data_IF_635907212501
#
_entry.id   IF_635907212501
#
_cell.length_a   1.000
_cell.length_b   1.000
_cell.length_c   1.000
_cell.angle_alpha   90.00
_cell.angle_beta   90.00
_cell.angle_gamma   90.00
#
_symmetry.space_group_name_H-M   'P 1'
#
loop_
_entity.id
_entity.type
_entity.pdbx_description
1 polymer ?
#
# COMPACT_ATOMS: atom_id res chain seq x y z
N UNK A 1 3.89 6.90 22.71
CA UNK A 1 5.33 8.11 21.47
C UNK A 1 5.50 7.44 20.53
N UNK A 2 5.19 7.76 19.59
CA UNK A 2 5.03 7.04 18.15
C UNK A 2 6.68 7.01 17.90
N UNK A 3 6.91 6.17 17.08
CA UNK A 3 8.56 5.25 16.79
C UNK A 3 8.41 6.72 15.63
N UNK A 4 9.69 7.22 15.22
CA UNK A 4 10.09 8.54 14.31
C UNK A 4 10.54 7.77 12.92
N UNK A 5 11.04 8.23 11.64
CA UNK A 5 11.26 7.51 10.56
C UNK A 5 12.79 7.09 10.85
N UNK A 6 13.29 8.16 11.80
CA UNK A 6 14.95 7.90 11.84
C UNK A 6 15.16 6.58 12.50
N UNK A 7 14.42 6.74 13.93
CA UNK A 7 14.55 5.36 14.93
C UNK A 7 13.72 4.01 13.53
N UNK A 8 13.28 4.03 12.86
CA UNK A 8 12.94 3.09 12.09
C UNK A 8 13.95 2.79 11.08
N UNK A 9 13.75 3.65 10.05
CA UNK A 9 15.17 3.39 9.63
C UNK A 9 16.56 3.21 9.88
N UNK A 10 16.83 3.62 10.90
CA UNK A 10 17.87 2.79 11.62
C UNK A 10 18.03 1.91 12.61
N UNK A 11 16.97 0.92 12.30
CA UNK A 11 16.83 -0.28 13.51
C UNK A 11 17.20 -1.57 12.37
N UNK A 12 18.29 -2.06 13.42
CA UNK A 12 18.96 -3.46 13.09
C UNK A 12 17.68 -4.51 12.45
N UNK A 13 16.72 -4.36 13.03
CA UNK A 13 15.93 -5.86 12.60
C UNK A 13 15.07 -5.13 10.75
N UNK A 14 15.22 -3.75 10.89
CA UNK A 14 13.99 -3.45 9.54
C UNK A 14 14.36 -4.47 8.60
N UNK A 15 15.65 -4.61 8.17
CA UNK A 15 15.23 -5.83 6.77
C UNK A 15 14.30 -6.76 7.10
N UNK A 16 14.91 -7.78 8.56
CA UNK A 16 14.13 -8.67 8.15
C UNK A 16 12.41 -8.18 8.70
N UNK A 17 12.01 -7.50 9.54
CA UNK A 17 10.85 -6.78 9.17
C UNK A 17 10.08 -6.93 8.27
N UNK A 18 10.48 -6.03 7.52
CA UNK A 18 10.01 -5.32 6.40
C UNK A 18 9.49 -6.85 5.27
N UNK A 19 11.12 -7.72 5.20
CA UNK A 19 10.76 -8.91 4.14
C UNK A 19 9.72 -9.51 4.86
N UNK A 20 9.63 -9.77 5.90
CA UNK A 20 8.10 -10.64 6.53
C UNK A 20 7.20 -9.74 6.38
N UNK A 21 6.74 -8.65 6.74
CA UNK A 21 5.84 -7.89 5.83
C UNK A 21 5.09 -8.03 4.41
N UNK A 22 6.73 -7.84 3.31
CA UNK A 22 6.21 -8.14 2.35
C UNK A 22 5.87 -9.65 1.94
N UNK A 23 6.19 -10.47 2.47
CA UNK A 23 5.68 -12.47 2.63
C UNK A 23 3.95 -12.35 3.27
N UNK A 24 3.98 -11.77 3.94
CA UNK A 24 2.83 -11.52 4.88
C UNK A 24 1.62 -10.78 3.57
N UNK A 25 1.52 -9.69 2.98
CA UNK A 25 1.16 -9.00 1.98
C UNK A 25 1.31 -9.61 0.47
N UNK A 26 1.92 -10.36 0.27
CA UNK A 26 1.94 -11.47 -0.88
C UNK A 26 1.02 -12.52 -0.62
N UNK A 27 1.05 -12.79 0.31
CA UNK A 27 0.07 -14.36 0.35
C UNK A 27 -1.20 -13.81 0.49
N UNK A 28 -1.49 -12.53 0.77
CA UNK A 28 -3.20 -11.81 0.84
C UNK A 28 -3.26 -11.62 -0.85
N UNK A 29 -2.33 -10.75 -1.17
CA UNK A 29 -2.78 -10.91 -2.63
C UNK A 29 -2.92 -11.83 -3.56
N UNK A 30 -2.16 -12.94 -3.32
CA UNK A 30 -2.65 -14.52 -3.82
C UNK A 30 -3.77 -14.74 -3.57
N UNK A 31 -4.27 -14.09 -2.73
CA UNK A 31 -5.79 -14.64 -2.31
C UNK A 31 -6.63 -14.24 -3.02
N UNK A 32 -6.16 -12.98 -3.37
CA UNK A 32 -7.49 -12.12 -3.89
C UNK A 32 -6.40 -10.64 -5.18
N UNK A 33 -6.22 -11.80 -6.03
CA UNK A 33 -5.55 -10.72 -7.02
C UNK A 33 -6.24 -9.58 -7.88
N UNK A 34 -7.35 -9.36 -8.00
CA UNK A 34 -7.97 -8.38 -8.39
C UNK A 34 -7.72 -6.88 -7.49
N UNK A 35 -8.52 -7.27 -5.99
CA UNK A 35 -8.16 -6.46 -5.41
C UNK A 35 -6.90 -5.75 -4.84
N UNK A 36 -5.41 -6.57 -4.84
CA UNK A 36 -4.29 -6.11 -5.32
C UNK A 36 -3.84 -5.19 -6.36
N UNK A 37 -4.57 -5.71 -7.32
CA UNK A 37 -4.51 -4.29 -8.53
C UNK A 37 -5.17 -3.12 -8.32
N UNK A 38 -6.11 -3.14 -7.22
CA UNK A 38 -6.07 -1.02 -6.25
C UNK A 38 -4.82 -0.98 -6.07
N UNK A 39 -3.48 -1.52 -5.52
CA UNK A 39 -2.18 -1.02 -4.96
C UNK A 39 -1.61 -1.28 -6.32
N UNK A 40 -1.52 -1.10 -7.56
CA UNK A 40 -0.86 -1.09 -8.87
C UNK A 40 -0.39 0.24 -8.98
N UNK A 41 -0.96 1.02 -8.45
CA UNK A 41 -0.01 2.10 -8.91
C UNK A 41 -0.51 3.13 -7.40
N UNK A 42 0.87 3.98 -7.20
CA UNK A 42 0.29 5.20 -6.07
C UNK A 42 -0.65 5.80 -6.11
N UNK A 43 -1.31 6.16 -7.48
CA UNK A 43 -2.71 7.23 -7.49
C UNK A 43 -3.73 6.30 -6.77
N UNK A 44 -3.88 4.40 -7.41
CA UNK A 44 -5.06 4.15 -7.12
C UNK A 44 -4.82 4.25 -5.53
N UNK A 45 -4.07 3.79 -5.14
CA UNK A 45 -3.38 3.17 -3.60
C UNK A 45 -4.36 4.74 -2.58
N UNK A 46 -3.69 5.70 -2.98
CA UNK A 46 -3.85 6.86 -2.38
C UNK A 46 -5.64 7.20 -2.43
N UNK A 47 -5.98 6.94 -3.95
CA UNK A 47 -7.46 7.18 -3.94
C UNK A 47 -8.07 5.91 -3.12
N UNK A 48 -8.07 5.19 -2.91
CA UNK A 48 -8.69 4.22 -2.04
C UNK A 48 -8.37 4.73 -0.67
N UNK A 49 -7.07 4.75 -0.20
CA UNK A 49 -6.85 5.54 1.37
C UNK A 49 -8.45 6.79 1.29
N UNK A 50 -8.19 7.00 0.39
CA UNK A 50 -9.35 8.67 0.84
C UNK A 50 -10.62 8.37 0.45
N UNK A 51 -11.10 7.38 0.09
CA UNK A 51 -12.39 6.71 -0.22
C UNK A 51 -12.59 6.39 0.87
N UNK A 52 -11.74 5.15 1.21
CA UNK A 52 -12.09 4.59 2.83
C UNK A 52 -11.91 5.18 3.87
N UNK A 53 -11.11 7.04 3.85
CA UNK A 53 -11.41 7.78 5.08
C UNK A 53 -12.50 8.34 4.76
N UNK A 54 -12.84 8.60 4.09
CA UNK A 54 -14.46 9.27 3.62
C UNK A 54 -15.83 9.06 4.20
N UNK A 55 -15.25 7.08 4.10
CA UNK A 55 -16.63 5.86 4.78
C UNK A 55 -16.78 6.21 6.33
N UNK A 56 -15.10 6.27 6.62
CA UNK A 56 -15.41 6.24 8.30
C UNK A 56 -15.39 7.45 9.06
N UNK A 57 -15.47 8.57 8.24
CA UNK A 57 -16.08 9.78 8.54
C UNK A 57 -17.21 10.21 8.31
N UNK A 58 -17.88 9.45 7.65
CA UNK A 58 -19.31 9.76 7.26
C UNK A 58 -20.48 9.79 8.71
N UNK A 59 -21.35 10.82 8.35
CA UNK A 59 -22.09 10.98 9.77
C UNK A 59 -23.18 10.74 9.18
N UNK A 60 -24.07 9.73 9.56
CA UNK A 60 -25.69 9.02 9.06
C UNK A 60 -26.36 10.17 8.98
N UNK A 61 -26.50 11.41 10.07
CA UNK A 61 -27.52 12.13 10.43
C UNK A 61 -26.82 13.51 9.33
N UNK A 62 -26.00 13.54 8.32
CA UNK A 62 -25.49 14.37 7.79
C UNK A 62 -25.03 14.16 6.00
N UNK A 63 -26.17 14.18 5.40
CA UNK A 63 -25.97 13.85 3.67
C UNK A 63 -24.42 14.27 3.17
N UNK A 64 -24.35 15.63 3.36
CA UNK A 64 -23.13 16.20 3.15
C UNK A 64 -21.86 15.69 3.59
N UNK A 65 -22.08 14.83 4.38
CA UNK A 65 -20.88 13.64 4.96
C UNK A 65 -21.19 12.29 4.67
N UNK A 66 -21.99 11.61 3.83
CA UNK A 66 -22.04 11.03 3.28
C UNK A 66 -20.64 10.55 2.04
N UNK A 67 -20.46 9.23 1.84
CA UNK A 67 -19.53 9.18 0.95
C UNK A 67 -20.26 8.93 -0.47
N UNK A 68 -19.69 10.16 -1.68
CA UNK A 68 -20.49 9.82 -2.67
C UNK A 68 -19.68 10.04 -3.75
N UNK A 69 -20.18 9.92 -4.97
CA UNK A 69 -19.67 9.94 -6.42
C UNK A 69 -18.50 11.47 -6.25
N UNK A 70 -19.55 12.28 -6.27
CA UNK A 70 -19.31 14.00 -6.18
C UNK A 70 -18.17 14.32 -4.95
N UNK A 71 -18.45 13.79 -3.88
CA UNK A 71 -17.62 14.28 -3.09
C UNK A 71 -16.20 13.84 -2.79
N UNK A 72 -16.34 12.17 -3.20
CA UNK A 72 -14.65 11.26 -3.71
C UNK A 72 -14.31 12.13 -4.73
N UNK A 73 -14.35 12.52 -5.81
CA UNK A 73 -14.20 13.20 -7.00
C UNK A 73 -13.04 15.14 -6.56
N UNK A 74 -13.96 15.37 -5.59
CA UNK A 74 -13.86 16.70 -5.53
C UNK A 74 -12.67 16.72 -4.33
N UNK A 75 -12.39 15.60 -3.38
CA UNK A 75 -11.64 15.57 -2.13
C UNK A 75 -10.25 15.22 -3.08
N UNK A 76 -10.51 13.93 -3.76
CA UNK A 76 -9.34 13.74 -4.78
C UNK A 76 -8.61 14.76 -5.97
N UNK A 77 -9.50 15.80 -6.45
CA UNK A 77 -9.14 17.22 -7.25
C UNK A 77 -8.12 17.52 -5.96
N UNK A 78 -8.97 18.27 -4.85
CA UNK A 78 -8.36 18.87 -3.81
C UNK A 78 -7.17 18.93 -3.01
N UNK A 79 -6.66 17.05 -3.22
CA UNK A 79 -5.61 16.87 -2.70
C UNK A 79 -4.89 16.47 -4.04
N UNK A 80 -5.00 17.21 -5.31
CA UNK A 80 -4.17 16.72 -6.00
C UNK A 80 -3.63 15.43 -6.58
N UNK A 81 -4.78 14.67 -6.69
CA UNK A 81 -4.54 12.71 -6.44
C UNK A 81 -4.53 12.28 -7.72
N UNK A 82 -5.54 12.95 -8.38
CA UNK A 82 -6.14 12.54 -9.88
C UNK A 82 -6.74 13.51 -10.38
N UNK A 83 -7.20 13.27 -12.09
CA UNK A 83 -8.19 14.39 -12.51
C UNK A 83 -9.60 13.70 -11.89
N UNK A 84 -10.52 14.70 -12.00
CA UNK A 84 -11.56 13.78 -12.00
C UNK A 84 -12.12 13.01 -12.83
N UNK A 85 -11.83 12.62 -14.05
CA UNK A 85 -12.32 11.82 -14.90
C UNK A 85 -11.16 10.57 -14.96
N UNK A 86 -9.96 10.15 -13.94
CA UNK A 86 -9.58 9.19 -13.48
C UNK A 86 -10.23 8.74 -11.92
N UNK A 87 -10.59 9.89 -11.50
CA UNK A 87 -11.63 9.62 -10.43
C UNK A 87 -12.78 9.05 -10.08
N UNK A 88 -13.25 9.38 -11.23
CA UNK A 88 -15.03 8.73 -11.93
C UNK A 88 -14.40 7.07 -12.44
N UNK A 89 -13.44 7.33 -12.87
CA UNK A 89 -12.95 5.82 -14.24
C UNK A 89 -12.78 4.73 -13.01
N UNK A 90 -12.01 5.40 -12.02
CA UNK A 90 -11.55 4.25 -10.67
C UNK A 90 -12.47 3.60 -9.85
N UNK A 91 -13.76 4.60 -9.48
CA UNK A 91 -15.14 4.52 -8.83
C UNK A 91 -16.28 3.36 -9.33
N UNK A 92 -15.82 3.85 -10.71
CA UNK A 92 -16.41 2.79 -11.22
C UNK A 92 -16.28 1.14 -11.78
N UNK A 93 -14.81 1.52 -11.79
CA UNK A 93 -14.15 0.08 -11.53
C UNK A 93 -14.64 -0.41 -10.41
N UNK A 94 -14.17 0.44 -9.19
CA UNK A 94 -14.54 -0.86 -7.57
C UNK A 94 -16.08 -1.21 -7.77
N UNK A 95 -16.91 -0.23 -8.28
CA UNK A 95 -18.52 -0.86 -8.12
C UNK A 95 -18.56 -2.27 -9.21
N UNK A 96 -17.77 -2.11 -10.30
CA UNK A 96 -17.77 -3.07 -11.04
C UNK A 96 -17.55 -4.78 -10.69
N UNK A 97 -16.06 -4.72 -9.78
CA UNK A 97 -15.27 -5.32 -9.17
C UNK A 97 -16.35 -5.54 -7.97
N UNK A 98 -17.31 -4.86 -7.82
CA UNK A 98 -17.84 -4.76 -5.73
C UNK A 98 -16.80 -5.26 -5.11
N UNK A 99 -16.09 -4.29 -5.31
CA UNK A 99 -15.22 -3.30 -3.92
C UNK A 99 -15.84 -2.71 -2.98
N UNK A 100 -16.69 -2.09 -3.83
CA UNK A 100 -17.58 -0.71 -3.01
C UNK A 100 -18.93 -1.21 -3.74
N UNK A 101 -20.27 -0.53 -3.04
CA UNK A 101 -21.67 -1.25 -3.43
C UNK A 101 -22.40 0.79 -3.44
N UNK A 102 -23.35 0.68 -3.20
CA UNK A 102 -24.55 1.51 -3.19
C UNK A 102 -24.76 1.22 -1.82
N UNK A 103 -25.43 1.71 -1.12
CA UNK A 103 -25.90 2.42 0.46
C UNK A 103 -27.53 1.82 0.08
N UNK A 104 -28.58 1.17 0.41
CA UNK A 104 -29.60 0.91 0.05
C UNK A 104 -30.10 2.16 0.76
N UNK A 105 -31.11 3.11 -0.76
CA UNK A 105 -31.69 4.13 -0.47
C UNK A 105 -31.87 4.58 0.96
N UNK A 106 -31.44 5.42 0.85
CA UNK A 106 -31.35 7.14 1.61
C UNK A 106 -32.86 8.03 0.79
N UNK A 107 -33.41 7.98 2.34
CA UNK A 107 -35.24 8.52 1.57
C UNK A 107 -35.27 10.14 0.50
N UNK A 108 -33.50 10.18 -0.19
CA UNK A 108 -33.92 11.15 -0.77
C UNK A 108 -33.09 10.07 -2.07
N UNK A 109 -34.26 10.09 -3.02
CA UNK A 109 -33.29 9.31 -4.42
C UNK A 109 -32.41 9.80 -5.53
N UNK A 110 -31.87 11.33 -4.87
CA UNK A 110 -31.37 12.17 -5.66
C UNK A 110 -29.12 11.87 -5.07
N UNK A 111 -29.50 11.39 -3.59
CA UNK A 111 -27.97 11.13 -3.16
C UNK A 111 -28.12 9.69 -3.69
N UNK A 112 -26.94 9.14 -4.11
CA UNK A 112 -26.61 7.79 -4.03
C UNK A 112 -25.17 7.22 -3.16
N UNK A 113 -25.20 7.20 -1.83
CA UNK A 113 -23.95 6.84 -1.27
C UNK A 113 -23.81 5.77 -1.63
N UNK A 114 -22.25 5.63 -1.19
CA UNK A 114 -21.57 4.55 -1.37
C UNK A 114 -20.86 3.99 -0.45
N UNK A 115 -20.69 2.56 -0.40
CA UNK A 115 -19.61 1.62 0.85
C UNK A 115 -18.98 0.98 0.48
N UNK A 116 -17.90 0.26 0.95
CA UNK A 116 -17.05 -0.40 0.78
C UNK A 116 -17.78 -1.69 1.32
N UNK A 117 -17.64 -2.80 0.74
CA UNK A 117 -17.95 -3.97 1.01
C UNK A 117 -17.47 -4.57 2.07
N UNK A 118 -18.09 -5.50 2.61
CA UNK A 118 -17.28 -6.31 4.12
C UNK A 118 -15.72 -6.69 3.68
N UNK A 119 -15.62 -7.19 2.42
CA UNK A 119 -14.34 -8.31 1.85
C UNK A 119 -13.32 -7.16 1.74
N UNK A 120 -13.52 -5.90 1.55
CA UNK A 120 -12.83 -5.01 0.89
C UNK A 120 -12.50 -4.32 2.75
N UNK A 121 -13.53 -4.44 3.39
CA UNK A 121 -13.24 -3.86 5.18
C UNK A 121 -12.03 -4.88 5.63
N UNK A 122 -11.93 -6.15 5.46
CA UNK A 122 -11.27 -7.68 5.90
C UNK A 122 -10.20 -7.28 4.78
N UNK A 123 -9.76 -7.09 4.07
CA UNK A 123 -8.92 -6.92 3.37
C UNK A 123 -7.96 -5.56 4.05
N UNK A 124 -8.39 -4.77 4.19
CA UNK A 124 -7.74 -3.33 4.65
C UNK A 124 -7.10 -3.73 6.05
N UNK A 125 -8.29 -4.08 6.82
CA UNK A 125 -7.89 -4.95 8.07
C UNK A 125 -6.76 -5.71 8.09
N UNK A 126 -6.64 -6.98 7.58
CA UNK A 126 -5.32 -7.44 7.06
C UNK A 126 -4.10 -6.42 6.93
N UNK A 127 -4.44 -5.73 5.86
CA UNK A 127 -3.00 -4.61 5.46
C UNK A 127 -2.72 -3.76 7.17
N UNK A 128 -3.64 -3.45 7.68
CA UNK A 128 -3.51 -2.44 8.98
C UNK A 128 -2.84 -3.48 10.11
N UNK A 129 -3.16 -4.87 10.09
CA UNK A 129 -2.73 -5.77 10.79
C UNK A 129 -0.69 -6.24 10.82
N UNK A 130 -1.08 -6.62 9.67
CA UNK A 130 0.64 -6.41 9.03
C UNK A 130 1.71 -5.81 9.31
N UNK A 131 1.25 -4.18 9.39
CA UNK A 131 2.05 -3.35 9.36
C UNK A 131 2.36 -3.20 11.05
N UNK A 132 1.02 -3.29 11.65
CA UNK A 132 1.33 -3.20 13.56
C UNK A 132 2.19 -4.48 13.59
N UNK A 133 2.28 -5.68 13.34
CA UNK A 133 2.87 -6.86 13.13
C UNK A 133 3.83 -6.09 13.37
N UNK A 134 4.63 -5.46 12.06
CA UNK A 134 5.78 -5.06 11.48
C UNK A 134 6.67 -4.35 12.99
N UNK A 135 5.49 -2.97 13.03
CA UNK A 135 6.08 -2.34 13.96
C UNK A 135 6.17 -2.60 15.79
N UNK A 136 5.66 -3.73 15.92
CA UNK A 136 5.82 -5.08 17.29
C UNK A 136 7.11 -5.45 17.31
N UNK A 137 7.63 -5.72 16.17
CA UNK A 137 8.31 -6.72 15.87
C UNK A 137 9.79 -6.21 15.79
N UNK A 138 9.21 -4.70 15.78
CA UNK A 138 10.95 -3.59 16.36
C UNK A 138 11.25 -3.31 17.62
N UNK A 139 9.81 -3.14 18.13
CA UNK A 139 10.07 -2.62 19.46
C UNK A 139 9.06 -2.96 20.48
N UNK A 140 8.41 -4.59 20.15
CA UNK A 140 8.28 -5.31 21.48
C UNK A 140 6.56 -4.87 21.88
N UNK A 141 6.03 -3.78 21.41
CA UNK A 141 4.96 -3.53 21.73
C UNK A 141 3.89 -3.80 21.41
N UNK A 142 2.77 -3.95 21.57
CA UNK A 142 1.23 -4.26 21.63
C UNK A 142 0.21 -3.85 20.51
N UNK A 143 0.93 -3.06 20.17
CA UNK A 143 0.02 -2.54 18.69
C UNK A 143 -1.02 -2.96 18.15
N UNK A 144 -0.82 -4.17 17.81
CA UNK A 144 -1.60 -5.24 17.02
C UNK A 144 -2.79 -5.89 18.04
N UNK A 145 -2.52 -6.69 19.14
CA UNK A 145 -3.26 -6.80 20.20
C UNK A 145 -4.04 -6.15 20.37
N UNK A 146 -4.01 -4.43 20.59
CA UNK A 146 -4.61 -3.08 20.93
C UNK A 146 -6.23 -2.85 19.79
N UNK A 147 -5.29 -3.39 18.65
CA UNK A 147 -6.50 -3.41 17.66
C UNK A 147 -6.93 -4.20 17.03
N UNK A 148 -6.79 -5.56 17.56
CA UNK A 148 -7.80 -6.38 17.24
C UNK A 148 -8.28 -6.96 18.52
N UNK A 149 -8.43 -5.82 19.60
CA UNK A 149 -9.25 -5.83 21.02
C UNK A 149 -10.30 -5.22 20.54
N UNK A 150 -10.67 -3.98 19.82
CA UNK A 150 -11.11 -2.85 19.58
C UNK A 150 -11.95 -2.87 18.36
N UNK A 151 -13.66 -3.43 18.30
CA UNK A 151 -14.14 -3.62 17.26
C UNK A 151 -14.36 -1.84 16.06
N UNK A 152 -13.80 -0.89 16.88
CA UNK A 152 -14.06 0.09 16.04
C UNK A 152 -12.57 0.89 15.69
N UNK A 153 -11.21 -0.16 16.01
CA UNK A 153 -10.04 0.29 15.92
C UNK A 153 -9.28 1.09 14.52
N UNK A 154 -9.78 -0.07 13.09
CA UNK A 154 -9.76 0.25 11.66
C UNK A 154 -10.49 1.26 11.44
N UNK A 155 -11.93 2.10 12.01
CA UNK A 155 -11.93 3.23 11.70
C UNK A 155 -11.94 4.80 12.20
N UNK A 156 -11.38 4.49 13.10
CA UNK A 156 -10.42 5.33 14.44
C UNK A 156 -8.99 5.77 13.62
N UNK A 157 -8.48 4.37 13.09
CA UNK A 157 -6.77 4.44 12.47
C UNK A 157 -6.86 5.15 11.01
N UNK A 158 -7.74 4.11 10.42
CA UNK A 158 -7.81 4.26 9.14
C UNK A 158 -7.63 5.89 8.40
N UNK A 159 -8.20 6.67 8.82
CA UNK A 159 -8.58 8.21 8.59
C UNK A 159 -7.28 8.83 8.63
N UNK A 160 -6.72 8.54 10.03
CA UNK A 160 -5.35 8.99 10.50
C UNK A 160 -4.56 8.33 9.62
N UNK A 161 -4.42 7.45 9.47
CA UNK A 161 -3.13 7.08 8.07
C UNK A 161 -3.24 7.69 6.93
N UNK A 162 -4.61 7.60 6.20
CA UNK A 162 -4.69 8.03 4.96
C UNK A 162 -4.36 9.42 4.93
N UNK A 163 -5.12 10.39 6.17
CA UNK A 163 -4.13 12.28 6.67
C UNK A 163 -2.51 12.11 5.99
N UNK A 164 -1.80 11.14 6.85
CA UNK A 164 -0.59 10.83 6.84
C UNK A 164 0.21 10.66 5.51
N UNK A 165 -0.65 9.64 5.01
CA UNK A 165 -0.25 9.14 3.56
C UNK A 165 -0.51 10.62 2.46
N UNK A 166 -0.93 11.10 2.88
CA UNK A 166 -1.48 12.17 1.84
C UNK A 166 -0.66 13.24 2.18
N UNK A 167 -0.32 13.67 3.07
CA UNK A 167 0.45 14.66 3.42
C UNK A 167 1.87 14.60 3.62
N UNK A 168 2.34 13.10 3.26
CA UNK A 168 3.86 13.07 3.59
C UNK A 168 4.48 13.00 1.98
N UNK A 169 5.41 14.11 1.60
CA UNK A 169 6.09 14.18 0.34
C UNK A 169 6.93 13.32 0.33
N UNK A 170 7.73 12.47 0.92
CA UNK A 170 8.35 10.82 0.42
C UNK A 170 7.03 10.23 0.14
N UNK A 171 5.86 10.13 0.57
CA UNK A 171 4.86 8.70 0.10
C UNK A 171 4.07 9.58 -1.48
N UNK A 172 3.92 11.38 -1.45
CA UNK A 172 3.49 11.40 -2.84
C UNK A 172 4.45 11.77 -3.76
N UNK A 173 5.64 11.90 -3.51
CA UNK A 173 6.54 12.02 -4.22
C UNK A 173 7.60 10.89 -4.43
N UNK A 174 7.96 10.03 -4.35
CA UNK A 174 9.08 8.90 -4.45
C UNK A 174 10.26 9.12 -5.30
N UNK A 175 11.30 9.14 -4.82
CA UNK A 175 13.07 9.58 -5.59
C UNK A 175 13.20 8.20 -6.26
N UNK A 176 13.61 8.78 -7.44
CA UNK A 176 14.59 8.02 -7.63
C UNK A 176 14.33 6.40 -8.56
N UNK A 177 15.15 5.04 -8.06
CA UNK A 177 14.74 4.46 -8.89
C UNK A 177 13.31 3.88 -8.98
N UNK A 178 12.97 3.86 -7.29
CA UNK A 178 11.19 3.49 -6.97
C UNK A 178 10.44 3.87 -7.77
N UNK A 179 10.42 5.11 -8.51
CA UNK A 179 9.56 5.60 -9.67
C UNK A 179 9.41 4.48 -10.36
N UNK A 180 10.90 3.63 -10.79
CA UNK A 180 10.68 2.69 -11.81
C UNK A 180 9.87 1.65 -11.94
N UNK A 181 9.81 1.45 -10.57
CA UNK A 181 8.55 0.23 -10.57
C UNK A 181 6.99 0.86 -10.22
N UNK A 182 7.13 2.41 -9.78
CA UNK A 182 5.92 2.51 -9.60
C UNK A 182 4.72 2.43 -11.11
N UNK A 183 6.18 2.73 -12.23
CA UNK A 183 5.37 2.40 -14.10
C UNK A 183 4.93 0.96 -14.70
N UNK A 184 5.52 -0.17 -13.46
CA UNK A 184 4.61 -1.02 -13.55
C UNK A 184 2.96 -1.14 -13.08
N UNK A 185 2.11 -1.30 -13.52
CA UNK A 185 0.81 -1.03 -13.37
C UNK A 185 0.18 -2.56 -12.09
N UNK A 186 1.35 -2.32 -11.35
CA UNK A 186 1.46 -3.74 -10.75
C UNK A 186 2.64 -3.00 -8.98
N UNK A 187 3.07 -1.59 -9.06
CA UNK A 187 4.19 -1.57 -8.64
C UNK A 187 5.03 -1.82 -7.30
N UNK A 188 3.57 -1.59 -6.29
CA UNK A 188 3.81 -1.93 -5.05
C UNK A 188 4.00 -3.51 -4.79
N UNK A 189 3.18 -4.05 -5.35
CA UNK A 189 3.24 -5.63 -5.54
C UNK A 189 4.14 -6.19 -5.86
N UNK A 190 5.10 -5.94 -6.62
CA UNK A 190 6.18 -5.70 -7.64
C UNK A 190 6.94 -6.16 -6.55
N UNK A 191 7.12 -4.93 -6.02
CA UNK A 191 8.61 -4.15 -5.58
C UNK A 191 8.31 -5.45 -3.93
N UNK A 192 7.11 -5.48 -3.50
CA UNK A 192 7.06 -6.39 -2.13
C UNK A 192 7.39 -8.22 -2.37
N UNK A 193 7.56 -8.23 -3.64
CA UNK A 193 7.64 -9.34 -4.07
C UNK A 193 9.30 -9.89 -4.13
N UNK A 194 10.31 -9.09 -4.98
CA UNK A 194 11.21 -8.39 -4.96
C UNK A 194 12.14 -8.97 -3.60
N UNK A 195 11.55 -8.26 -2.73
CA UNK A 195 12.42 -8.00 -1.42
C UNK A 195 11.62 -9.20 -0.69
N UNK A 196 10.46 -10.11 -0.97
CA UNK A 196 10.16 -11.07 -0.06
C UNK A 196 11.15 -12.26 -0.34
N UNK A 197 12.27 -11.85 -1.54
CA UNK A 197 12.48 -13.38 -1.96
C UNK A 197 14.31 -12.76 -1.51
N UNK A 198 14.80 -11.89 -0.86
CA UNK A 198 15.72 -11.04 -0.57
C UNK A 198 16.28 -12.23 0.29
N UNK A 199 17.70 -11.93 0.94
CA UNK A 199 18.06 -12.41 2.28
C UNK A 199 18.34 -11.13 2.98
N UNK A 200 17.82 -11.24 3.99
CA UNK A 200 18.49 -9.75 4.74
C UNK A 200 20.12 -9.38 5.46
N UNK A 201 20.82 -10.49 5.27
CA UNK A 201 21.71 -10.53 5.57
C UNK A 201 22.73 -10.28 4.57
N UNK A 202 22.08 -9.97 2.91
CA UNK A 202 22.74 -9.56 1.80
C UNK A 202 22.02 -8.00 1.59
N UNK A 203 21.86 -7.39 2.78
CA UNK A 203 21.49 -5.87 2.45
C UNK A 203 22.50 -5.15 2.06
N UNK A 204 23.55 -5.28 2.20
CA UNK A 204 24.91 -4.46 1.76
C UNK A 204 25.44 -5.11 0.71
N UNK A 205 24.78 -5.54 -0.20
CA UNK A 205 25.71 -6.14 -1.30
C UNK A 205 25.10 -4.83 -2.31
N UNK A 206 26.19 -4.61 -3.35
CA UNK A 206 25.68 -3.26 -4.33
C UNK A 206 25.00 -4.22 -5.49
N UNK A 207 25.02 -5.94 -6.02
CA UNK A 207 23.95 -6.52 -6.30
C UNK A 207 23.27 -7.49 -5.52
N UNK A 208 21.91 -7.06 -5.27
CA UNK A 208 21.55 -7.93 -4.47
C UNK A 208 20.67 -8.64 -4.59
N UNK A 209 20.65 -10.14 -4.24
CA UNK A 209 20.14 -11.55 -5.31
C UNK A 209 18.59 -11.26 -4.43
N UNK A 210 17.57 -11.47 -5.76
CA UNK A 210 15.89 -11.27 -5.10
C UNK A 210 15.65 -13.34 -5.11
N UNK A 211 14.50 -13.51 -5.07
CA UNK A 211 14.37 -14.78 -5.47
C UNK A 211 13.72 -15.03 -6.39
N UNK A 212 13.40 -13.90 -7.69
CA UNK A 212 13.46 -14.27 -8.83
C UNK A 212 14.31 -14.87 -9.93
N UNK A 213 13.85 -16.05 -10.05
CA UNK A 213 14.73 -16.87 -10.82
C UNK A 213 14.63 -16.72 -12.53
N UNK A 214 13.10 -16.65 -13.24
CA UNK A 214 13.12 -16.41 -14.24
C UNK A 214 11.94 -15.36 -14.96
N UNK A 215 12.31 -14.77 -15.35
CA UNK A 215 10.89 -13.74 -16.22
C UNK A 215 9.46 -14.62 -16.42
N UNK A 216 9.57 -16.03 -16.64
CA UNK A 216 8.73 -16.40 -17.33
C UNK A 216 7.55 -16.72 -15.57
N UNK A 217 8.27 -17.26 -14.60
CA UNK A 217 7.22 -17.26 -13.62
C UNK A 217 6.94 -15.62 -12.85
N UNK A 218 7.76 -15.03 -12.99
CA UNK A 218 7.23 -13.44 -12.79
C UNK A 218 6.44 -12.79 -13.24
N UNK A 219 6.43 -13.13 -15.13
CA UNK A 219 5.51 -12.70 -16.25
C UNK A 219 3.30 -13.77 -15.44
N UNK A 220 3.94 -14.80 -15.09
CA UNK A 220 2.69 -15.31 -14.56
C UNK A 220 2.21 -15.01 -13.41
N UNK A 221 2.99 -15.03 -12.19
CA UNK A 221 2.20 -13.94 -11.35
C UNK A 221 1.55 -13.13 -11.26
N UNK A 222 2.76 -12.15 -12.33
CA UNK A 222 1.52 -10.83 -12.06
C UNK A 222 0.58 -10.54 -13.27
N UNK A 223 0.34 -11.91 -13.87
CA UNK A 223 -0.58 -11.87 -14.93
C UNK A 223 -0.26 -11.22 -15.87
N UNK A 224 0.66 -10.66 -16.42
CA UNK A 224 1.85 -9.97 -17.68
C UNK A 224 2.18 -11.10 -18.94
N UNK A 225 1.90 -10.64 -19.48
CA UNK A 225 2.71 -11.61 -21.13
C UNK A 225 3.79 -11.45 -20.50
N UNK A 226 4.87 -12.15 -20.89
CA UNK A 226 6.25 -12.10 -20.88
C UNK A 226 7.02 -11.17 -21.61
N UNK A 227 6.49 -11.04 -22.66
CA UNK A 227 7.31 -9.62 -23.96
C UNK A 227 6.98 -8.45 -23.26
N UNK A 228 5.71 -8.04 -22.58
CA UNK A 228 5.60 -6.86 -22.09
C UNK A 228 6.66 -6.16 -20.41
N UNK A 229 6.79 -7.67 -20.01
CA UNK A 229 7.40 -7.76 -18.57
C UNK A 229 9.05 -7.48 -18.92
N UNK A 230 9.55 -7.95 -19.94
CA UNK A 230 11.14 -8.28 -20.38
C UNK A 230 11.35 -6.74 -20.99
N UNK A 231 9.96 -6.08 -21.47
CA UNK A 231 10.59 -4.65 -22.31
C UNK A 231 10.37 -4.28 -20.77
N UNK A 232 9.68 -3.81 -19.85
CA UNK A 232 9.96 -3.19 -18.56
C UNK A 232 10.96 -3.44 -17.48
N UNK A 233 11.70 -4.85 -17.64
CA UNK A 233 12.28 -5.08 -16.50
C UNK A 233 13.92 -3.97 -17.82
N UNK A 234 14.01 -4.19 -18.94
CA UNK A 234 15.02 -3.39 -19.51
C UNK A 234 15.30 -2.15 -19.40
N UNK A 235 14.29 -1.74 -19.14
CA UNK A 235 14.35 0.19 -19.09
C UNK A 235 14.99 0.10 -17.51
N UNK A 236 14.42 -0.76 -16.48
CA UNK A 236 15.42 -0.69 -15.00
C UNK A 236 16.75 -1.45 -14.83
N UNK A 237 17.03 -2.14 -15.81
CA UNK A 237 18.19 -3.27 -16.35
C UNK A 237 19.34 -1.79 -16.87
N UNK A 238 18.79 -1.09 -18.14
CA UNK A 238 20.04 -0.24 -18.42
C UNK A 238 19.54 1.22 -17.29
N UNK A 239 18.70 1.36 -16.34
CA UNK A 239 19.25 2.42 -15.45
C UNK A 239 19.68 1.68 -14.03
N UNK A 240 20.49 0.33 -14.26
CA UNK A 240 21.54 0.04 -13.15
C UNK A 240 20.69 -0.85 -11.78
N UNK A 241 19.36 -0.25 -11.75
CA UNK A 241 18.16 -0.81 -10.78
C UNK A 241 18.35 -2.31 -10.88
N UNK A 242 18.44 -3.36 -11.41
CA UNK A 242 17.91 -4.62 -11.64
C UNK A 242 19.08 -4.91 -12.60
N UNK A 243 19.12 -6.65 -12.83
CA UNK A 243 19.79 -7.07 -13.55
C UNK A 243 20.17 -8.65 -12.83
N UNK A 244 20.65 -9.32 -13.84
CA UNK A 244 20.64 -10.65 -14.25
C UNK A 244 22.30 -11.24 -13.52
N UNK A 245 21.98 -12.21 -12.63
CA UNK A 245 23.32 -12.73 -11.94
C UNK A 245 24.04 -13.85 -13.30
N UNK A 246 23.43 -14.19 -14.10
CA UNK A 246 24.02 -14.69 -15.27
C UNK A 246 23.04 -14.90 -16.44
N UNK A 247 22.72 -15.62 -16.83
CA UNK A 247 21.45 -15.82 -18.46
C UNK A 247 20.16 -14.13 -18.39
N UNK A 248 20.76 -13.42 -18.78
CA UNK A 248 19.32 -12.30 -18.83
C UNK A 248 17.86 -13.02 -18.56
N UNK A 249 16.88 -13.24 -17.76
CA UNK A 249 16.07 -13.33 -17.84
C UNK A 249 15.59 -15.40 -17.35
N UNK A 250 16.65 -15.54 -17.45
CA UNK A 250 16.88 -17.40 -17.13
C UNK A 250 17.91 -17.82 -15.91
N UNK A 251 18.22 -16.41 -15.17
CA UNK A 251 18.94 -16.60 -14.06
C UNK A 251 18.37 -16.09 -12.58
N UNK A 252 19.12 -15.86 -11.49
CA UNK A 252 18.60 -14.92 -10.25
C UNK A 252 18.69 -13.62 -10.39
N UNK A 253 17.68 -12.63 -10.71
CA UNK A 253 17.62 -11.45 -10.44
C UNK A 253 17.90 -11.01 -9.39
N UNK A 254 18.93 -10.16 -9.59
CA UNK A 254 19.37 -9.09 -8.53
C UNK A 254 18.47 -7.51 -8.58
N UNK A 255 18.53 -6.64 -7.11
CA UNK A 255 18.22 -5.68 -7.58
C UNK A 255 19.53 -4.83 -7.02
N UNK A 256 19.31 -3.29 -7.51
CA UNK A 256 20.87 -2.47 -6.67
C UNK A 256 20.51 -2.16 -5.34
N UNK A 257 21.69 -1.89 -4.41
CA UNK A 257 21.50 -1.46 -3.27
C UNK A 257 21.15 -0.47 -3.58
N UNK A 258 20.53 0.59 -3.69
CA UNK A 258 20.07 2.38 -4.33
C UNK A 258 18.88 1.87 -3.76
N UNK A 259 18.47 0.98 -5.13
CA UNK A 259 16.65 0.68 -4.85
C UNK A 259 16.48 -0.27 -3.51
N UNK A 260 17.21 -0.71 -3.32
CA UNK A 260 16.75 -1.59 -1.70
C UNK A 260 16.70 -0.78 -0.85
N UNK A 261 17.51 0.31 -0.61
CA UNK A 261 17.39 1.40 0.29
C UNK A 261 16.30 2.28 0.20
N UNK A 262 16.43 2.84 -1.24
CA UNK A 262 15.12 3.43 -1.48
C UNK A 262 13.14 3.15 -0.73
N UNK A 263 13.11 1.34 -1.20
CA UNK A 263 12.30 0.65 -1.00
C UNK A 263 11.74 0.59 0.36
N UNK A 264 13.26 0.27 1.61
CA UNK A 264 13.47 0.78 3.00
C UNK A 264 12.73 2.11 3.13
N UNK A 265 13.34 2.87 2.91
CA UNK A 265 13.31 3.83 3.21
C UNK A 265 11.41 4.28 3.22
N UNK A 266 10.79 3.78 1.70
CA UNK A 266 9.70 4.11 1.57
C UNK A 266 8.74 3.70 2.68
N UNK A 267 8.86 1.94 3.08
CA UNK A 267 8.73 1.35 4.27
C UNK A 267 8.42 1.91 5.42
N UNK A 268 10.04 2.42 5.54
CA UNK A 268 10.12 3.18 7.27
C UNK A 268 9.09 4.38 7.07
N UNK A 269 9.03 4.96 6.31
CA UNK A 269 8.03 6.74 6.01
C UNK A 269 6.71 6.19 6.33
N UNK A 270 6.34 4.80 5.76
CA UNK A 270 4.73 4.11 5.92
C UNK A 270 4.56 4.04 7.27
N UNK A 271 5.30 3.04 8.04
CA UNK A 271 5.42 2.52 9.42
C UNK A 271 5.52 3.52 10.17
N UNK A 272 6.56 4.72 10.49
CA UNK A 272 5.76 5.54 10.82
C UNK A 272 4.80 6.69 10.96
N UNK A 273 4.24 6.59 9.83
CA UNK A 273 2.51 7.23 9.24
C UNK A 273 1.44 6.35 10.16
N UNK A 274 1.56 5.14 10.15
CA UNK A 274 0.51 4.50 10.69
C UNK A 274 0.70 4.27 12.43
N UNK A 275 2.31 4.52 13.10
CA UNK A 275 2.37 4.36 14.28
C UNK A 275 1.99 5.73 14.63
N UNK A 276 2.16 6.80 14.05
CA UNK A 276 1.35 8.17 14.44
C UNK A 276 -0.32 8.22 14.11
N UNK A 277 -0.62 7.81 13.74
CA UNK A 277 -1.95 7.09 13.65
C UNK A 277 -2.19 6.07 14.57
N UNK A 278 -2.00 5.26 14.95
CA UNK A 278 -2.30 4.36 16.31
C UNK A 278 -1.81 5.01 17.31
N UNK A 279 -0.47 5.82 17.89
CA UNK A 279 -0.93 6.88 19.30
C UNK A 279 -2.23 7.86 19.03
N UNK A 280 -2.54 8.57 17.78
CA UNK A 280 -3.07 9.21 17.74
C UNK A 280 -4.53 8.65 18.09
N UNK A 281 -4.94 7.42 17.84
CA UNK A 281 -6.16 6.54 18.20
C UNK A 281 -6.03 6.53 19.05
N UNK A 282 -5.28 5.38 19.77
CA UNK A 282 -5.41 5.12 21.14
C UNK A 282 -4.71 5.51 22.27
N UNK A 283 -4.41 6.46 22.30
CA UNK A 283 -3.33 7.37 23.47
C UNK A 283 -3.89 8.16 23.72
N UNK A 284 -4.31 8.90 22.73
CA UNK A 284 -5.26 10.21 23.30
C UNK A 284 -6.43 9.64 24.29
N UNK A 285 -6.44 10.12 25.44
CA UNK A 285 -7.52 10.22 26.33
C UNK A 285 -8.99 10.38 25.48
N UNK A 286 -9.97 8.98 25.01
CA UNK A 286 -11.09 9.03 24.53
C UNK A 286 -11.70 10.28 25.40
N UNK A 287 -11.50 11.50 24.26
CA UNK A 287 -12.25 13.01 24.69
C UNK A 287 -13.06 12.97 24.36
N UNK A 288 -14.17 13.22 26.23
CA UNK A 288 -14.67 13.94 26.23
C UNK A 288 -16.56 14.53 25.63
#
# INVERSE_FOLDING_TARGET
MALTLDHIAGHPALHRCVRAQAQALIQTYETNPRLASIFATQQRWLMAHIGLALHFRREPDDYRKQLTAARFIDVIRENSVASRNTADAFLKEMLHYNFIEHLSAAQDGRIRPIQPTVNTLDTLAGWMMAHLHTLDSLDGANRLATFLEQPDALARMQPLVADGLISSSPVREPKQTFSLFTWLNNGGVVMDWLISGVDPDHAGLAAIPTGVVSIGDFAKWLKLSRTHLARKLRDAEDLGSVGWLGQRGNSVMWVSGDFYREYMTAQAVKLAIIDAAFVEAFDSPAGS
#
